data_IF_485429251365
#
_entry.id   IF_485429251365
#
_cell.length_a   1.000
_cell.length_b   1.000
_cell.length_c   1.000
_cell.angle_alpha   90.00
_cell.angle_beta   90.00
_cell.angle_gamma   90.00
#
_symmetry.space_group_name_H-M   'P 1'
#
loop_
_entity.id
_entity.type
_entity.pdbx_description
1 polymer ?
#
# COMPACT_ATOMS: atom_id res chain seq x y z
N UNK A 1 0.67 1.66 4.47
CA UNK A 1 0.48 1.95 3.23
C UNK A 1 -0.05 3.19 2.38
N UNK A 2 -0.92 3.76 3.53
CA UNK A 2 -1.62 5.09 3.01
C UNK A 2 -0.80 6.14 3.69
N UNK A 3 0.42 6.19 3.63
CA UNK A 3 1.43 6.35 4.17
C UNK A 3 2.13 6.73 2.77
N UNK A 4 1.95 6.34 2.24
CA UNK A 4 2.91 6.59 0.66
C UNK A 4 2.55 7.80 -0.10
N UNK A 5 1.02 8.42 -0.12
CA UNK A 5 0.76 9.49 -0.67
C UNK A 5 1.13 10.51 -0.01
N UNK A 6 1.77 10.80 1.46
CA UNK A 6 2.65 11.58 1.97
C UNK A 6 3.62 12.05 1.77
N UNK A 7 4.63 10.97 0.88
CA UNK A 7 6.21 11.06 0.59
C UNK A 7 5.60 11.53 -0.70
N UNK A 8 4.85 10.49 -1.92
CA UNK A 8 4.68 10.82 -3.34
C UNK A 8 4.06 11.87 -3.34
N UNK A 9 3.27 12.75 -3.19
CA UNK A 9 2.44 14.16 -3.15
C UNK A 9 3.86 15.24 -3.34
N UNK A 10 4.43 15.38 -1.84
CA UNK A 10 5.61 16.47 -1.99
C UNK A 10 6.78 16.10 -2.65
N UNK A 11 6.94 15.16 -2.89
CA UNK A 11 8.59 14.66 -3.72
C UNK A 11 8.28 14.29 -5.31
N UNK A 12 6.97 14.04 -5.85
CA UNK A 12 6.87 13.65 -7.00
C UNK A 12 7.02 12.13 -7.23
N UNK A 13 7.08 11.95 -8.72
CA UNK A 13 6.91 10.43 -8.96
C UNK A 13 8.89 9.30 -9.09
N UNK A 14 9.66 10.40 -9.26
CA UNK A 14 11.01 10.67 -10.04
C UNK A 14 11.85 9.87 -8.51
N UNK A 15 11.32 9.12 -7.75
CA UNK A 15 12.15 8.67 -6.30
C UNK A 15 12.31 7.30 -6.12
N UNK A 16 13.08 6.97 -5.43
CA UNK A 16 13.35 5.42 -5.13
C UNK A 16 12.80 5.44 -3.81
N UNK A 17 11.53 4.43 -3.39
CA UNK A 17 10.78 4.19 -1.99
C UNK A 17 11.49 2.40 -1.37
N UNK A 18 12.26 3.02 -0.30
CA UNK A 18 12.75 1.76 0.72
C UNK A 18 11.73 1.36 1.16
N UNK A 19 11.51 0.11 1.45
CA UNK A 19 10.52 0.12 2.08
C UNK A 19 10.29 -1.52 2.94
N UNK A 20 11.38 -1.48 3.79
CA UNK A 20 11.86 -2.24 4.80
C UNK A 20 10.84 -3.32 5.64
N UNK A 21 9.96 -2.99 6.64
CA UNK A 21 9.56 -3.51 7.72
C UNK A 21 7.70 -3.34 7.10
N UNK A 22 8.01 -2.62 6.26
CA UNK A 22 6.29 -2.49 5.69
C UNK A 22 5.97 -3.74 4.23
N UNK A 23 7.26 -4.02 3.96
CA UNK A 23 7.52 -5.29 3.21
C UNK A 23 7.45 -6.73 4.32
N UNK A 24 8.81 -7.33 4.61
CA UNK A 24 8.86 -8.17 5.32
C UNK A 24 7.81 -8.62 6.48
N UNK A 25 6.97 -7.45 7.34
CA UNK A 25 5.88 -7.66 8.04
C UNK A 25 4.63 -7.77 7.79
N UNK A 26 4.75 -8.05 6.01
CA UNK A 26 3.51 -8.28 5.49
C UNK A 26 2.66 -9.89 6.02
N UNK A 27 1.34 -9.94 6.76
CA UNK A 27 0.89 -11.02 7.71
C UNK A 27 1.01 -12.16 6.44
N UNK A 28 1.22 -12.13 5.19
CA UNK A 28 1.01 -13.11 4.32
C UNK A 28 2.49 -13.39 3.41
N UNK A 29 3.71 -13.23 4.30
CA UNK A 29 4.96 -12.98 3.75
C UNK A 29 5.22 -11.92 2.69
N UNK A 30 6.93 -12.09 2.82
CA UNK A 30 7.48 -10.54 1.70
C UNK A 30 7.32 -10.56 0.79
N UNK A 31 6.66 -11.80 0.20
CA UNK A 31 5.99 -11.46 -1.45
C UNK A 31 4.91 -10.61 -1.43
N UNK A 32 4.20 -11.15 -0.66
CA UNK A 32 2.39 -10.76 -0.60
C UNK A 32 2.72 -9.16 -0.08
N UNK A 33 3.67 -8.70 0.74
CA UNK A 33 4.31 -7.31 1.21
C UNK A 33 4.52 -6.55 -0.12
N UNK A 34 5.26 -7.27 -0.81
CA UNK A 34 6.05 -6.66 -2.21
C UNK A 34 4.46 -6.10 -2.91
N UNK A 35 3.65 -7.05 -3.12
CA UNK A 35 2.75 -7.02 -4.17
C UNK A 35 1.85 -5.69 -3.52
N UNK A 36 1.35 -5.83 -2.23
CA UNK A 36 0.71 -4.92 -1.46
C UNK A 36 1.46 -3.49 -1.99
N UNK A 37 2.26 -3.21 -1.73
CA UNK A 37 3.19 -1.88 -2.09
C UNK A 37 2.87 -1.74 -3.47
N UNK A 38 3.20 -2.09 -4.42
CA UNK A 38 2.96 -2.25 -5.71
C UNK A 38 1.43 -1.62 -5.55
N UNK A 39 0.85 -2.12 -5.70
CA UNK A 39 -0.91 -2.08 -5.77
C UNK A 39 -1.09 -0.62 -4.68
N UNK A 40 -0.23 -0.54 -3.94
CA UNK A 40 -0.78 0.77 -3.23
C UNK A 40 -0.11 1.93 -4.33
N UNK A 41 0.97 1.84 -4.49
CA UNK A 41 1.45 2.65 -5.56
C UNK A 41 0.97 2.59 -6.84
N UNK A 42 -0.35 1.72 -7.80
CA UNK A 42 -0.61 2.11 -8.50
C UNK A 42 -2.06 2.66 -8.46
N UNK A 43 -2.74 2.71 -7.35
CA UNK A 43 -4.06 2.88 -6.91
C UNK A 43 -3.93 4.60 -6.84
N UNK A 44 -2.64 4.77 -6.15
CA UNK A 44 -1.52 6.57 -5.97
C UNK A 44 -1.74 7.08 -7.79
N UNK A 45 -1.02 6.35 -8.23
CA UNK A 45 -0.68 6.62 -10.01
C UNK A 45 -1.99 6.91 -10.79
N UNK A 46 -3.16 5.92 -10.22
CA UNK A 46 -4.52 5.99 -11.05
C UNK A 46 -5.16 6.84 -10.54
N UNK A 47 -5.00 7.80 -9.22
CA UNK A 47 -5.43 8.50 -8.84
C UNK A 47 -7.20 7.67 -8.13
N UNK A 48 -6.63 6.57 -7.82
CA UNK A 48 -7.81 5.76 -7.12
C UNK A 48 -8.02 5.91 -5.79
N UNK A 49 -8.90 5.67 -4.92
CA UNK A 49 -8.88 5.88 -3.22
C UNK A 49 -8.38 4.61 -2.93
N UNK A 50 -8.06 4.22 -1.84
CA UNK A 50 -7.23 2.98 -1.27
C UNK A 50 -8.29 2.19 -0.75
N UNK A 51 -9.39 2.40 -0.68
CA UNK A 51 -10.50 2.47 -0.11
C UNK A 51 -11.57 1.62 -1.00
N UNK A 52 -11.66 2.03 -2.25
CA UNK A 52 -12.03 1.37 -3.19
C UNK A 52 -10.95 0.18 -3.91
N UNK A 53 -9.57 0.55 -4.21
CA UNK A 53 -8.43 -0.07 -4.66
C UNK A 53 -8.46 -1.27 -4.04
N UNK A 54 -8.96 -1.60 -2.60
CA UNK A 54 -8.71 -3.02 -1.80
C UNK A 54 -9.66 -3.87 -2.19
N UNK A 55 -11.12 -3.18 -2.61
CA UNK A 55 -11.76 -4.39 -2.45
C UNK A 55 -11.95 -5.62 -3.46
N UNK A 56 -10.43 -5.28 -4.05
CA UNK A 56 -10.10 -6.41 -5.19
C UNK A 56 -8.56 -6.86 -5.16
N UNK A 57 -8.06 -6.52 -4.38
CA UNK A 57 -6.96 -6.53 -3.71
C UNK A 57 -6.19 -7.24 -2.74
N UNK A 58 -6.16 -8.53 -2.49
CA UNK A 58 -6.12 -9.29 -1.18
C UNK A 58 -5.01 -8.20 -0.80
N UNK A 59 -3.77 -8.50 -1.26
CA UNK A 59 -2.55 -8.48 -0.74
C UNK A 59 -2.60 -6.48 0.14
N UNK A 60 -3.28 -5.94 -0.64
CA UNK A 60 -3.40 -4.59 -0.48
C UNK A 60 -4.46 -4.43 0.88
N UNK A 61 -5.48 -5.43 1.32
CA UNK A 61 -6.65 -5.38 1.80
C UNK A 61 -5.71 -6.13 3.26
N UNK A 62 -4.80 -7.28 3.57
CA UNK A 62 -4.19 -7.42 4.37
C UNK A 62 -3.97 -6.32 5.22
N UNK A 63 -2.78 -5.63 3.99
CA UNK A 63 -1.82 -5.25 4.74
C UNK A 63 -2.04 -4.20 5.47
N UNK A 64 -3.44 -3.33 4.71
CA UNK A 64 -4.46 -2.48 5.41
C UNK A 64 -4.57 -2.50 6.62
N UNK A 65 -5.37 -4.13 6.84
CA UNK A 65 -5.83 -4.44 7.96
C UNK A 65 -4.97 -4.82 9.05
N UNK A 66 -3.69 -5.06 8.89
CA UNK A 66 -2.31 -4.86 9.41
C UNK A 66 -1.55 -3.93 10.26
N UNK A 67 -1.75 -2.59 9.66
CA UNK A 67 -1.06 -1.94 9.87
C UNK A 67 -1.77 -0.05 10.06
N UNK A 68 -2.87 -0.60 9.36
CA UNK A 68 -4.15 0.73 9.50
C UNK A 68 -5.55 0.49 10.30
N UNK A 69 -6.10 1.34 10.66
CA UNK A 69 -7.66 0.88 10.91
C UNK A 69 -8.57 1.35 10.33
N UNK A 70 -8.41 -0.01 8.74
CA UNK A 70 -9.13 0.31 7.87
C UNK A 70 -10.43 -0.45 8.57
N UNK A 71 -11.82 0.03 8.42
CA UNK A 71 -12.95 -1.03 9.43
C UNK A 71 -13.55 -0.82 8.04
N UNK A 72 -13.39 -2.48 7.69
CA UNK A 72 -14.41 -3.26 6.29
C UNK A 72 -15.74 -3.10 6.89
N UNK A 73 -16.86 -1.86 6.96
CA UNK A 73 -18.08 -1.86 6.96
C UNK A 73 -18.59 -2.57 5.76
#
# INVERSE_FOLDING_TARGET
MSNLPTVIEPLGTDIVLQLGGGTLGHPDGSAAGAKAIRQAIDAIMQEIRLDEYVKIHKELVRALEKWEHVILV
#
